data_IF_703888700274
#
_entry.id   IF_703888700274
#
_cell.length_a   1.000
_cell.length_b   1.000
_cell.length_c   1.000
_cell.angle_alpha   90.00
_cell.angle_beta   90.00
_cell.angle_gamma   90.00
#
_symmetry.space_group_name_H-M   'P 1'
#
loop_
_entity.id
_entity.type
_entity.pdbx_description
1 polymer ?
#
# COMPACT_ATOMS: atom_id res chain seq x y z
N UNK A 1 -10.02 -6.28 -25.15
CA UNK A 1 -9.76 -7.30 -23.83
C UNK A 1 -8.59 -6.93 -22.36
N UNK A 2 -7.27 -6.51 -22.97
CA UNK A 2 -6.44 -5.91 -22.28
C UNK A 2 -6.79 -4.34 -21.80
N UNK A 3 -7.45 -3.60 -22.47
CA UNK A 3 -7.34 -2.39 -21.79
C UNK A 3 -8.53 -2.17 -20.88
N UNK A 4 -9.49 -2.55 -21.05
CA UNK A 4 -10.37 -2.93 -19.74
C UNK A 4 -9.90 -3.59 -18.70
N UNK A 5 -8.90 -4.49 -18.30
CA UNK A 5 -8.16 -4.87 -17.49
C UNK A 5 -7.30 -3.96 -16.63
N UNK A 6 -6.16 -3.56 -17.92
CA UNK A 6 -5.48 -2.53 -17.17
C UNK A 6 -5.93 -1.11 -16.48
N UNK A 7 -7.14 -0.47 -16.97
CA UNK A 7 -8.13 0.70 -16.34
C UNK A 7 -8.34 -0.12 -14.86
N UNK A 8 -8.90 -1.64 -14.98
CA UNK A 8 -9.54 -1.85 -13.80
C UNK A 8 -8.45 -1.88 -12.75
N UNK A 9 -7.10 -3.05 -12.86
CA UNK A 9 -6.24 -2.62 -12.37
C UNK A 9 -5.84 -1.27 -11.64
N UNK A 10 -5.73 -0.16 -12.85
CA UNK A 10 -5.22 1.15 -12.14
C UNK A 10 -6.49 1.71 -11.64
N UNK A 11 -7.28 1.80 -11.60
CA UNK A 11 -8.48 2.05 -10.68
C UNK A 11 -8.18 1.18 -9.42
N UNK A 12 -8.16 0.22 -8.68
CA UNK A 12 -7.85 -0.60 -7.95
C UNK A 12 -6.50 0.20 -7.16
N UNK A 13 -5.25 0.39 -7.67
CA UNK A 13 -4.18 0.58 -7.37
C UNK A 13 -4.09 2.11 -6.96
N UNK A 14 -4.86 3.21 -7.64
CA UNK A 14 -4.74 4.62 -7.19
C UNK A 14 -4.73 4.75 -5.71
N UNK A 15 -5.93 4.45 -5.31
CA UNK A 15 -6.51 4.88 -4.15
C UNK A 15 -5.34 4.07 -3.07
N UNK A 16 -4.96 3.04 -3.08
CA UNK A 16 -3.79 2.81 -2.08
C UNK A 16 -2.28 3.12 -2.27
N UNK A 17 -2.03 3.62 -3.37
CA UNK A 17 -0.74 3.90 -3.77
C UNK A 17 -0.72 5.51 -3.37
N UNK A 18 -2.15 6.04 -3.25
CA UNK A 18 -2.15 7.88 -2.49
C UNK A 18 -2.32 7.72 -1.19
N UNK A 19 -2.61 6.64 -0.86
CA UNK A 19 -2.87 6.67 0.53
C UNK A 19 -1.25 6.04 1.58
N UNK A 20 -0.58 5.45 0.75
CA UNK A 20 0.56 5.19 0.92
C UNK A 20 1.32 6.23 0.83
N UNK A 21 1.31 7.33 -0.10
CA UNK A 21 1.97 8.31 -0.12
C UNK A 21 1.69 8.98 1.22
N UNK A 22 0.35 9.44 1.34
CA UNK A 22 -0.01 10.03 2.36
C UNK A 22 0.11 9.75 3.78
N UNK A 23 0.40 8.57 3.87
CA UNK A 23 0.84 7.99 5.24
C UNK A 23 2.47 7.88 5.32
N UNK A 24 3.19 7.78 4.18
CA UNK A 24 4.79 8.34 4.42
C UNK A 24 4.81 9.41 4.65
N UNK A 25 4.13 11.06 4.24
CA UNK A 25 4.30 12.04 4.26
C UNK A 25 4.18 12.63 5.55
N UNK A 26 2.82 12.00 6.32
CA UNK A 26 2.49 11.57 7.96
C UNK A 26 3.60 10.91 8.66
N UNK A 27 4.12 10.00 8.33
CA UNK A 27 5.00 9.48 9.43
C UNK A 27 6.49 10.33 9.37
N UNK A 28 7.12 10.96 7.89
CA UNK A 28 8.34 11.62 8.06
C UNK A 28 8.38 12.79 8.82
N UNK A 29 6.57 13.15 8.67
CA UNK A 29 6.15 14.98 9.16
C UNK A 29 6.34 14.63 10.61
N UNK A 30 6.11 13.64 11.21
CA UNK A 30 6.08 13.28 12.26
C UNK A 30 7.02 12.62 13.22
N UNK A 31 8.11 12.72 12.26
CA UNK A 31 9.17 11.38 13.29
C UNK A 31 8.64 10.11 13.74
N UNK A 32 7.81 9.72 13.59
CA UNK A 32 6.73 8.86 13.72
C UNK A 32 6.45 8.97 15.50
N UNK A 33 5.93 9.81 16.03
CA UNK A 33 5.48 10.00 16.73
C UNK A 33 4.01 10.44 16.76
N UNK A 34 3.44 10.14 17.87
CA UNK A 34 1.72 10.68 17.91
C UNK A 34 0.68 10.16 16.57
N UNK A 35 1.71 9.10 15.68
CA UNK A 35 0.89 8.27 15.02
C UNK A 35 -0.01 7.44 15.08
N UNK A 36 -1.35 7.51 14.01
CA UNK A 36 -2.19 6.61 14.23
C UNK A 36 -2.57 4.83 13.80
N UNK A 37 -1.41 4.19 14.78
CA UNK A 37 -1.45 2.94 14.26
C UNK A 37 -1.89 2.15 13.39
N UNK A 38 -3.48 2.32 14.16
CA UNK A 38 -4.93 1.87 13.53
C UNK A 38 -5.02 1.86 12.28
N UNK A 39 -4.83 3.72 11.85
CA UNK A 39 -4.95 3.85 10.66
C UNK A 39 -4.34 3.54 9.67
N UNK A 40 -2.63 3.70 10.19
CA UNK A 40 -1.60 2.68 8.80
C UNK A 40 -2.03 0.98 8.65
N UNK A 41 -2.26 0.12 9.97
CA UNK A 41 -2.95 -1.06 9.72
C UNK A 41 -4.23 -1.29 8.80
N UNK A 42 -4.94 -0.41 8.81
CA UNK A 42 -6.24 -0.75 7.96
C UNK A 42 -5.36 -0.68 6.78
N UNK A 43 -4.80 0.57 7.00
CA UNK A 43 -4.28 1.09 4.81
C UNK A 43 -3.44 0.07 4.56
N UNK A 44 -2.24 -0.66 5.34
CA UNK A 44 -1.71 -2.24 5.19
C UNK A 44 -2.43 -3.04 4.58
N UNK A 45 -3.60 -3.63 5.09
CA UNK A 45 -4.69 -4.44 4.86
C UNK A 45 -5.30 -4.03 3.61
N UNK A 46 -5.54 -3.24 2.96
CA UNK A 46 -6.00 -2.44 2.58
C UNK A 46 -5.48 -2.98 1.11
N UNK A 47 -3.90 -2.52 1.50
CA UNK A 47 -2.89 -2.61 -0.09
C UNK A 47 -2.76 -4.35 0.02
N UNK A 48 -2.74 -4.86 0.73
CA UNK A 48 -2.52 -6.61 1.39
C UNK A 48 -3.65 -6.96 0.18
N UNK A 49 -5.19 -6.67 0.55
CA UNK A 49 -6.35 -7.02 -0.07
C UNK A 49 -6.37 -6.92 -1.42
N UNK A 50 -5.94 -5.49 -2.05
CA UNK A 50 -5.69 -5.03 -3.46
C UNK A 50 -4.53 -6.26 -4.23
N UNK A 51 -3.43 -6.47 -3.18
CA UNK A 51 -2.69 -6.87 -3.96
C UNK A 51 -3.28 -8.44 -4.36
N UNK A 52 -4.31 -8.86 -3.17
CA UNK A 52 -4.60 -10.32 -3.78
C UNK A 52 -5.68 -10.25 -4.20
N UNK A 53 -6.62 -9.60 -4.81
CA UNK A 53 -7.53 -9.62 -5.47
C UNK A 53 -7.13 -8.96 -6.96
N UNK A 54 -5.82 -8.53 -7.56
CA UNK A 54 -5.41 -8.05 -8.55
C UNK A 54 -4.24 -9.62 -9.43
N UNK A 55 -4.46 -10.45 -7.95
CA UNK A 55 -3.77 -12.07 -8.74
C UNK A 55 -2.49 -11.95 -8.37
N UNK A 56 -1.77 -13.49 -8.97
CA UNK A 56 -0.67 -13.45 -8.45
C UNK A 56 0.91 -12.65 -9.09
N UNK A 57 1.16 -12.16 -9.61
CA UNK A 57 1.56 -10.76 -9.97
C UNK A 57 2.04 -9.87 -8.93
N UNK A 58 0.72 -9.21 -8.35
CA UNK A 58 1.02 -8.30 -7.34
C UNK A 58 0.65 -9.16 -5.86
N UNK A 59 0.53 -10.05 -5.91
CA UNK A 59 0.89 -11.10 -4.74
C UNK A 59 2.19 -10.68 -4.22
N UNK A 60 3.00 -11.33 -5.59
CA UNK A 60 4.96 -11.35 -5.38
C UNK A 60 4.83 -9.63 -5.15
N UNK A 61 4.58 -8.72 -6.07
CA UNK A 61 5.16 -7.65 -5.77
C UNK A 61 4.86 -7.10 -4.52
N UNK A 62 3.25 -7.20 -3.63
CA UNK A 62 3.61 -6.81 -2.04
C UNK A 62 4.84 -7.40 -1.60
N UNK A 63 4.89 -8.82 -1.63
CA UNK A 63 6.04 -9.37 -1.08
C UNK A 63 7.25 -8.74 -1.18
N UNK A 64 7.66 -8.54 -2.14
CA UNK A 64 9.12 -8.12 -2.90
C UNK A 64 9.18 -6.29 -1.93
N UNK A 65 7.71 -5.95 -1.80
CA UNK A 65 7.37 -4.74 -1.13
C UNK A 65 7.59 -4.67 0.56
N UNK A 66 7.37 -5.67 0.86
CA UNK A 66 6.98 -6.03 2.53
C UNK A 66 8.70 -6.44 2.77
N UNK A 67 9.32 -7.04 1.58
CA UNK A 67 11.01 -6.86 1.96
C UNK A 67 11.95 -5.45 2.05
N UNK A 68 11.16 -4.52 1.85
CA UNK A 68 11.73 -3.29 1.34
C UNK A 68 11.20 -2.69 2.45
N UNK A 69 11.45 -2.58 3.62
CA UNK A 69 11.64 -1.65 5.00
C UNK A 69 12.00 -0.31 4.64
N UNK A 70 12.80 0.42 3.96
CA UNK A 70 12.89 1.75 3.22
C UNK A 70 11.08 1.99 2.50
N UNK A 71 10.71 1.48 2.20
CA UNK A 71 10.04 1.91 1.49
C UNK A 71 8.44 1.98 2.13
N UNK A 72 8.12 1.06 2.98
CA UNK A 72 7.16 0.91 3.96
C UNK A 72 6.90 1.48 5.08
N UNK A 73 6.24 2.61 5.82
CA UNK A 73 6.48 3.19 7.30
C UNK A 73 6.58 1.93 7.82
N UNK A 74 7.51 1.89 8.88
CA UNK A 74 7.22 0.79 10.29
C UNK A 74 6.02 0.26 10.77
N UNK A 75 5.07 1.12 10.68
CA UNK A 75 3.69 0.32 11.29
C UNK A 75 3.02 -0.09 10.44
N UNK A 76 3.67 -0.31 8.81
CA UNK A 76 2.66 -1.29 7.87
C UNK A 76 3.54 -2.69 7.75
N UNK A 77 4.65 -3.02 8.26
CA UNK A 77 5.30 -4.42 8.79
C UNK A 77 4.48 -4.99 10.06
#
# INVERSE_FOLDING_TARGET
MILVRTIHVFIKLVPVILALRKDRILWISQEGKDIDEKRFQRNAQRILNTCISLGPVFIKFGQWLSSRADILPQPYL
#
